data_IF_434294287997
#
_entry.id   IF_434294287997
#
_cell.length_a   1.000
_cell.length_b   1.000
_cell.length_c   1.000
_cell.angle_alpha   90.00
_cell.angle_beta   90.00
_cell.angle_gamma   90.00
#
_symmetry.space_group_name_H-M   'P 1'
#
loop_
_entity.id
_entity.type
_entity.pdbx_description
1 polymer ?
#
# COMPACT_ATOMS: atom_id res chain seq x y z
N UNK A 1 -10.83 -14.57 -1.89
CA UNK A 1 -9.66 -14.42 -1.29
C UNK A 1 -8.82 -15.38 -0.40
N UNK A 2 -7.34 -16.00 -1.07
CA UNK A 2 -6.77 -16.44 -0.30
C UNK A 2 -5.73 -16.32 0.94
N UNK A 3 -6.35 -14.80 1.24
CA UNK A 3 -5.23 -14.00 2.21
C UNK A 3 -6.31 -13.10 2.70
N UNK A 4 -6.49 -13.21 3.87
CA UNK A 4 -7.35 -12.29 4.38
C UNK A 4 -6.58 -11.36 5.13
N UNK A 5 -5.58 -11.34 5.15
CA UNK A 5 -4.40 -10.32 5.83
C UNK A 5 -3.28 -10.31 5.08
N UNK A 6 -1.94 -9.46 5.19
CA UNK A 6 -0.68 -9.89 5.44
C UNK A 6 0.18 -10.90 5.80
N UNK A 7 -0.51 -11.03 6.95
CA UNK A 7 -0.06 -11.87 8.34
C UNK A 7 0.01 -13.52 7.52
N UNK A 8 -1.21 -13.50 6.70
CA UNK A 8 -1.71 -14.86 6.56
C UNK A 8 -0.82 -14.97 5.18
N UNK A 9 -0.48 -13.72 4.25
CA UNK A 9 0.37 -14.29 3.14
C UNK A 9 2.04 -14.59 3.37
N UNK A 10 2.35 -13.35 4.62
CA UNK A 10 3.61 -13.78 5.14
C UNK A 10 4.25 -15.75 5.72
N UNK A 11 2.85 -15.75 6.26
CA UNK A 11 3.09 -17.19 6.94
C UNK A 11 3.08 -18.20 5.44
N UNK A 12 2.09 -17.58 4.41
CA UNK A 12 2.42 -18.70 3.56
C UNK A 12 3.81 -19.08 2.45
N UNK A 13 4.62 -17.22 2.36
CA UNK A 13 6.35 -17.30 1.81
C UNK A 13 6.54 -17.73 2.66
N UNK A 14 6.60 -18.17 4.22
CA UNK A 14 7.59 -19.06 4.91
C UNK A 14 7.41 -19.76 4.93
N UNK A 15 5.99 -20.37 4.67
CA UNK A 15 6.16 -21.88 4.80
C UNK A 15 6.89 -22.72 3.03
N UNK A 16 6.03 -21.80 2.28
CA UNK A 16 6.65 -21.99 1.09
C UNK A 16 8.80 -21.57 0.82
N UNK A 17 9.05 -21.36 2.24
CA UNK A 17 10.49 -21.38 2.06
C UNK A 17 11.30 -19.75 1.14
N UNK A 18 10.12 -18.72 1.01
CA UNK A 18 10.10 -17.68 0.34
C UNK A 18 10.45 -16.34 1.54
N UNK A 19 10.63 -16.27 2.86
CA UNK A 19 10.54 -15.53 3.69
C UNK A 19 11.15 -16.41 4.53
N UNK A 20 12.16 -14.96 5.14
CA UNK A 20 13.46 -15.36 5.96
C UNK A 20 13.02 -14.63 7.15
N UNK A 21 13.36 -14.84 8.28
CA UNK A 21 13.48 -13.89 10.14
C UNK A 21 14.74 -13.57 10.26
N UNK A 22 14.79 -12.28 10.82
CA UNK A 22 15.96 -11.73 11.07
C UNK A 22 15.92 -11.39 12.39
N UNK A 23 16.90 -12.22 13.70
CA UNK A 23 16.49 -11.50 14.94
C UNK A 23 17.46 -10.92 15.61
N UNK A 24 18.45 -10.81 14.48
CA UNK A 24 19.93 -9.77 14.58
C UNK A 24 19.22 -8.43 14.55
N UNK A 25 20.06 -7.56 15.18
CA UNK A 25 19.88 -6.12 15.16
C UNK A 25 20.08 -5.81 13.88
N UNK A 26 18.92 -4.76 13.66
CA UNK A 26 19.45 -4.18 11.80
C UNK A 26 18.55 -2.89 12.00
N UNK A 27 19.30 -1.66 11.62
CA UNK A 27 19.12 -0.84 11.14
C UNK A 27 18.07 -0.21 10.37
N UNK A 28 17.21 0.95 10.92
CA UNK A 28 15.94 1.45 9.41
C UNK A 28 16.74 2.37 8.68
N UNK A 29 18.15 2.56 8.83
CA UNK A 29 19.03 3.71 8.47
C UNK A 29 19.84 3.04 7.48
N UNK A 30 19.17 3.10 6.09
CA UNK A 30 20.60 2.59 5.18
C UNK A 30 20.47 1.21 5.51
N UNK A 31 20.64 0.24 6.24
CA UNK A 31 21.29 -0.81 6.40
C UNK A 31 20.53 -2.09 5.74
N UNK A 32 19.13 -1.59 6.32
CA UNK A 32 17.80 -2.54 6.09
C UNK A 32 17.78 -2.13 4.26
N UNK A 33 17.86 -0.87 3.30
CA UNK A 33 17.80 -0.77 2.25
C UNK A 33 18.91 -1.71 1.38
N UNK A 34 20.46 -1.19 1.83
CA UNK A 34 21.18 -2.18 1.33
C UNK A 34 21.36 -3.85 1.42
N UNK A 35 20.63 -4.41 2.40
CA UNK A 35 20.02 -5.61 2.49
C UNK A 35 18.91 -5.81 1.43
N UNK A 36 18.21 -4.94 1.49
CA UNK A 36 16.84 -5.14 0.16
C UNK A 36 17.61 -5.16 -1.22
N UNK A 37 18.48 -4.32 -1.31
CA UNK A 37 18.71 -4.37 -2.59
C UNK A 37 19.83 -4.99 -3.24
N UNK A 38 20.40 -6.06 -2.45
CA UNK A 38 21.37 -7.07 -2.41
C UNK A 38 20.59 -8.54 -3.04
N UNK A 39 19.34 -8.23 -1.81
CA UNK A 39 18.09 -9.19 -2.25
C UNK A 39 17.61 -9.34 -3.09
N UNK A 40 16.82 -8.03 -3.84
CA UNK A 40 16.74 -8.09 -4.60
C UNK A 40 17.52 -8.19 -6.27
N UNK A 41 18.84 -8.17 -6.57
CA UNK A 41 19.43 -7.97 -7.15
C UNK A 41 20.56 -9.95 -7.45
N UNK A 42 19.83 -10.55 -6.54
CA UNK A 42 20.11 -12.04 -6.62
C UNK A 42 18.64 -12.91 -6.40
N UNK A 43 17.57 -12.02 -6.72
CA UNK A 43 16.10 -13.02 -6.54
C UNK A 43 15.89 -13.31 -5.23
N UNK A 44 16.46 -12.79 -4.05
CA UNK A 44 16.37 -13.40 -3.10
C UNK A 44 15.04 -13.39 -2.18
N UNK A 45 15.06 -14.13 -0.89
CA UNK A 45 13.37 -14.36 -0.26
C UNK A 45 13.20 -12.64 0.23
N UNK A 46 11.93 -12.40 0.47
CA UNK A 46 11.57 -11.30 1.45
C UNK A 46 11.96 -11.95 2.66
N UNK A 47 12.40 -10.67 3.57
CA UNK A 47 13.20 -10.90 4.88
C UNK A 47 12.01 -9.97 5.62
N UNK A 48 11.59 -11.01 6.83
CA UNK A 48 11.00 -9.91 7.85
C UNK A 48 11.74 -9.79 9.17
N UNK A 49 12.32 -8.39 9.41
CA UNK A 49 13.45 -8.07 10.74
C UNK A 49 12.56 -8.10 11.93
N UNK A 50 12.58 -8.59 12.62
CA UNK A 50 12.05 -8.52 13.72
C UNK A 50 12.25 -7.86 15.38
N UNK A 51 14.49 -7.85 15.20
CA UNK A 51 14.91 -6.53 16.06
C UNK A 51 15.26 -5.09 15.30
N UNK A 52 14.43 -4.35 15.22
CA UNK A 52 14.51 -3.23 14.38
C UNK A 52 15.23 -2.10 15.37
N UNK A 53 16.70 -1.64 15.52
CA UNK A 53 17.19 -1.16 16.32
C UNK A 53 17.80 0.29 15.50
N UNK A 54 17.16 1.30 15.82
CA UNK A 54 17.62 2.69 15.55
C UNK A 54 19.55 2.96 16.28
N UNK A 55 19.80 4.49 15.40
CA UNK A 55 21.35 4.63 15.09
C UNK A 55 21.79 5.29 16.84
N UNK A 56 20.33 5.29 17.58
CA UNK A 56 20.42 6.24 18.88
C UNK A 56 20.44 4.66 20.11
N UNK A 57 20.33 3.43 19.66
CA UNK A 57 20.37 2.06 20.39
C UNK A 57 18.31 2.19 20.97
N UNK A 58 17.72 3.35 20.15
CA UNK A 58 16.20 2.64 20.42
C UNK A 58 15.95 1.48 19.84
N UNK A 59 14.77 0.76 20.05
CA UNK A 59 14.58 -0.58 19.79
C UNK A 59 13.58 -0.43 19.43
N UNK A 60 12.64 -0.77 18.47
CA UNK A 60 11.44 -0.32 17.62
C UNK A 60 10.68 -1.78 18.07
N UNK A 61 9.09 -1.60 18.50
CA UNK A 61 8.44 -2.92 18.71
C UNK A 61 7.66 -3.42 17.49
N UNK A 62 8.15 -2.91 16.40
CA UNK A 62 6.96 -3.07 15.10
C UNK A 62 7.88 -3.51 14.00
N UNK A 63 8.14 -5.13 13.74
CA UNK A 63 9.00 -5.76 12.62
C UNK A 63 9.43 -4.98 11.25
N UNK A 64 10.14 -4.52 10.44
CA UNK A 64 10.25 -4.63 9.28
C UNK A 64 9.70 -5.83 8.14
N UNK A 65 9.31 -5.85 7.38
CA UNK A 65 8.81 -6.49 5.87
C UNK A 65 9.71 -5.72 4.84
N UNK A 66 10.78 -6.19 4.57
CA UNK A 66 11.59 -5.84 2.70
C UNK A 66 11.22 -6.95 1.77
N UNK A 67 11.79 -6.65 0.65
CA UNK A 67 11.44 -7.56 -0.86
C UNK A 67 10.61 -8.65 -0.52
N UNK A 68 9.46 -7.88 0.16
CA UNK A 68 8.13 -8.77 -0.55
C UNK A 68 7.94 -9.01 -1.89
N UNK A 69 7.87 -8.18 -2.74
CA UNK A 69 7.47 -8.42 -4.22
C UNK A 69 8.54 -8.57 -4.95
N UNK A 70 9.57 -8.54 -4.40
CA UNK A 70 10.93 -8.72 -5.54
C UNK A 70 11.28 -10.01 -6.29
N UNK A 71 10.70 -10.79 -6.64
CA UNK A 71 10.38 -11.91 -7.35
C UNK A 71 8.77 -11.83 -8.32
N UNK A 72 8.90 -11.78 -9.33
CA UNK A 72 7.76 -12.01 -10.33
C UNK A 72 6.71 -13.18 -9.80
N UNK A 73 7.59 -14.60 -9.36
CA UNK A 73 6.38 -15.82 -8.78
C UNK A 73 6.05 -15.02 -7.01
N UNK A 74 6.79 -13.83 -6.26
CA UNK A 74 5.35 -13.51 -5.34
C UNK A 74 4.80 -12.43 -5.27
N UNK A 75 4.95 -11.94 -6.51
CA UNK A 75 3.80 -11.09 -6.76
C UNK A 75 2.66 -12.04 -7.67
N UNK A 76 2.84 -12.66 -8.12
CA UNK A 76 1.88 -13.91 -8.64
C UNK A 76 1.35 -14.67 -8.10
N UNK A 77 2.21 -15.16 -6.78
CA UNK A 77 1.20 -15.82 -5.69
C UNK A 77 0.53 -15.12 -4.57
N UNK A 78 0.61 -13.48 -4.71
CA UNK A 78 -0.43 -12.85 -4.36
C UNK A 78 -1.32 -12.77 -4.84
N UNK A 79 -1.21 -12.91 -6.01
CA UNK A 79 -2.24 -12.42 -7.16
C UNK A 79 -3.38 -13.64 -7.20
N UNK A 80 -2.75 -15.00 -6.62
CA UNK A 80 -3.63 -15.95 -6.61
C UNK A 80 -3.23 -16.89 -8.38
N UNK A 81 -1.75 -16.47 -9.27
CA UNK A 81 -1.55 -16.63 -10.20
C UNK A 81 -0.27 -17.33 -10.43
N UNK A 82 0.16 -17.69 -11.46
CA UNK A 82 1.45 -18.28 -11.60
C UNK A 82 1.97 -17.07 -12.92
N UNK A 83 2.82 -17.03 -12.83
CA UNK A 83 4.10 -15.93 -13.45
C UNK A 83 3.77 -15.93 -14.97
N UNK A 84 2.97 -16.92 -15.46
CA UNK A 84 3.04 -16.91 -17.08
C UNK A 84 1.40 -16.02 -17.12
N UNK A 85 0.57 -16.30 -16.20
CA UNK A 85 -1.03 -15.77 -15.91
C UNK A 85 -1.08 -14.61 -15.40
N UNK A 86 -0.02 -13.79 -15.17
CA UNK A 86 0.49 -12.28 -14.74
C UNK A 86 -0.45 -11.66 -16.09
N UNK A 87 -0.19 -11.54 -16.89
CA UNK A 87 -0.72 -10.87 -18.27
C UNK A 87 -2.12 -10.99 -18.47
N UNK A 88 -2.90 -11.96 -17.81
CA UNK A 88 -3.99 -11.79 -17.98
C UNK A 88 -4.81 -10.75 -16.80
N UNK A 89 -4.51 -10.66 -15.77
CA UNK A 89 -4.47 -9.60 -14.48
C UNK A 89 -4.15 -7.90 -15.47
N UNK A 90 -3.82 -8.15 -15.92
CA UNK A 90 -2.62 -6.45 -16.63
C UNK A 90 -3.84 -6.66 -18.08
N UNK A 91 -4.44 -7.73 -18.91
CA UNK A 91 -5.12 -7.54 -19.44
C UNK A 91 -6.76 -6.94 -18.92
N UNK A 92 -7.34 -7.73 -17.72
CA UNK A 92 -8.45 -7.76 -17.13
C UNK A 92 -9.05 -6.49 -16.70
N UNK A 93 -7.37 -5.62 -16.30
CA UNK A 93 -7.86 -4.13 -16.04
C UNK A 93 -7.59 -3.30 -16.63
N UNK A 94 -6.98 -3.86 -17.75
CA UNK A 94 -7.24 -2.62 -19.12
C UNK A 94 -8.55 -2.64 -19.83
N UNK A 95 -9.09 -3.38 -19.81
CA UNK A 95 -10.15 -3.66 -20.08
C UNK A 95 -11.83 -2.98 -18.95
N UNK A 96 -11.05 -3.40 -17.90
CA UNK A 96 -11.38 -2.68 -17.03
C UNK A 96 -11.85 -1.06 -17.22
N UNK A 97 -10.74 0.14 -17.75
CA UNK A 97 -10.37 0.84 -17.33
C UNK A 97 -10.97 1.30 -19.02
N UNK A 98 -11.33 0.35 -19.88
CA UNK A 98 -12.36 1.00 -21.00
C UNK A 98 -13.35 -0.06 -21.50
N UNK A 99 -14.17 -0.44 -20.75
CA UNK A 99 -15.12 -1.70 -21.33
C UNK A 99 -15.60 -1.24 -22.69
N UNK A 100 -15.68 -1.98 -23.65
CA UNK A 100 -16.13 -2.40 -24.97
C UNK A 100 -17.07 -2.86 -24.89
N UNK A 101 -18.37 -2.89 -25.08
CA UNK A 101 -19.70 -3.24 -25.27
C UNK A 101 -19.37 -4.42 -25.64
N UNK A 102 -20.07 -5.52 -25.58
CA UNK A 102 -19.96 -7.43 -26.49
C UNK A 102 -20.63 -6.74 -27.99
N UNK A 103 -20.51 -7.13 -28.79
CA UNK A 103 -20.10 -7.00 -30.21
C UNK A 103 -21.63 -8.33 -30.63
N UNK A 104 -21.47 -9.66 -29.88
CA UNK A 104 -22.10 -10.97 -29.91
C UNK A 104 -22.67 -11.28 -28.60
N UNK A 105 -23.86 -12.36 -28.43
CA UNK A 105 -24.57 -13.02 -27.53
C UNK A 105 -23.06 -13.93 -26.93
N UNK A 106 -22.21 -14.67 -27.93
CA UNK A 106 -21.45 -15.44 -27.00
C UNK A 106 -20.34 -14.55 -26.24
N UNK A 107 -19.84 -13.30 -26.74
CA UNK A 107 -18.81 -12.20 -26.17
C UNK A 107 -19.40 -11.85 -24.83
N UNK A 108 -21.12 -11.73 -25.02
CA UNK A 108 -21.88 -11.79 -23.35
C UNK A 108 -21.48 -12.79 -22.57
N UNK A 109 -21.80 -13.86 -22.84
CA UNK A 109 -21.87 -15.28 -22.43
C UNK A 109 -20.17 -15.08 -21.34
N UNK A 110 -18.82 -14.73 -22.29
CA UNK A 110 -17.77 -15.10 -21.92
C UNK A 110 -17.24 -14.07 -20.87
N UNK A 111 -18.15 -12.97 -20.84
CA UNK A 111 -18.06 -11.63 -19.81
C UNK A 111 -18.84 -12.15 -18.24
N UNK A 112 -19.77 -13.09 -18.80
CA UNK A 112 -20.13 -13.76 -17.02
C UNK A 112 -19.30 -13.69 -16.11
N UNK A 113 -18.16 -14.14 -15.92
CA UNK A 113 -17.10 -14.64 -14.81
C UNK A 113 -16.16 -12.97 -14.68
N UNK A 114 -16.20 -12.29 -15.51
CA UNK A 114 -15.59 -11.13 -15.46
C UNK A 114 -16.42 -10.23 -14.53
N UNK A 115 -18.22 -10.23 -14.99
CA UNK A 115 -19.17 -9.69 -13.97
C UNK A 115 -19.65 -10.06 -12.76
N UNK A 116 -18.78 -11.17 -12.45
CA UNK A 116 -18.79 -11.72 -11.25
C UNK A 116 -17.51 -11.17 -10.32
N UNK A 117 -16.49 -11.23 -10.92
CA UNK A 117 -15.01 -10.39 -10.39
C UNK A 117 -15.30 -8.83 -10.01
N UNK A 118 -15.91 -8.38 -11.23
CA UNK A 118 -16.38 -6.85 -10.52
C UNK A 118 -16.88 -6.76 -9.40
N UNK A 119 -18.34 -7.56 -9.78
CA UNK A 119 -18.62 -7.03 -8.49
C UNK A 119 -18.68 -7.58 -7.45
N UNK A 120 -17.58 -8.74 -7.05
CA UNK A 120 -17.00 -9.38 -6.04
C UNK A 120 -16.17 -8.23 -5.71
N UNK A 121 -15.56 -7.29 -6.34
CA UNK A 121 -14.61 -5.83 -5.81
C UNK A 121 -15.27 -4.86 -5.25
N UNK A 122 -16.34 -4.81 -5.15
CA UNK A 122 -17.02 -3.82 -4.59
C UNK A 122 -16.82 -4.05 -2.71
N UNK A 123 -16.65 -2.60 -2.52
CA UNK A 123 -15.78 -2.35 -0.73
C UNK A 123 -16.95 -2.63 0.04
N UNK A 124 -17.05 -3.46 1.05
CA UNK A 124 -17.96 -3.65 2.43
C UNK A 124 -17.54 -2.86 3.22
N UNK A 125 -18.88 -2.08 3.81
CA UNK A 125 -18.49 -1.34 5.26
C UNK A 125 -18.41 -2.37 5.93
N UNK A 126 -17.91 -1.91 7.32
CA UNK A 126 -17.68 -3.03 8.41
C UNK A 126 -18.11 -2.22 9.78
N UNK A 127 -18.67 -2.70 10.81
CA UNK A 127 -19.15 -1.94 11.78
C UNK A 127 -17.46 -1.66 12.43
N UNK A 128 -16.70 -2.26 12.71
CA UNK A 128 -15.68 -2.53 13.71
C UNK A 128 -14.40 -2.92 12.71
N UNK A 129 -13.47 -2.77 12.29
CA UNK A 129 -12.20 -2.46 12.04
C UNK A 129 -10.89 -2.84 12.71
N UNK A 130 -10.19 -3.89 12.80
CA UNK A 130 -9.12 -3.92 13.14
C UNK A 130 -7.92 -2.87 13.48
N UNK A 131 -7.92 -2.38 12.15
CA UNK A 131 -7.36 -0.89 12.51
C UNK A 131 -7.73 0.60 13.38
N UNK A 132 -8.61 0.33 14.04
CA UNK A 132 -9.28 0.81 14.15
C UNK A 132 -9.14 0.61 16.27
N UNK A 133 -8.61 -0.18 16.40
CA UNK A 133 -8.56 -0.88 17.42
C UNK A 133 -7.53 0.11 18.61
N UNK A 134 -6.45 1.03 17.87
CA UNK A 134 -5.88 1.55 18.58
C UNK A 134 -5.73 2.80 17.90
N UNK A 135 -6.02 3.66 18.92
CA UNK A 135 -6.47 4.90 18.06
C UNK A 135 -5.52 5.66 19.03
N UNK A 136 -5.13 6.83 18.21
CA UNK A 136 -3.91 7.86 18.99
C UNK A 136 -4.28 9.67 18.82
N UNK A 137 -4.14 9.81 19.77
CA UNK A 137 -5.27 11.83 19.16
C UNK A 137 -3.99 12.66 19.94
N UNK A 138 -3.82 14.11 19.45
CA UNK A 138 -3.15 15.21 19.99
C UNK A 138 -1.81 14.48 20.14
N UNK A 139 -1.21 14.71 21.51
CA UNK A 139 0.21 14.39 22.48
C UNK A 139 0.48 13.11 22.24
N UNK A 140 -0.82 12.07 21.72
CA UNK A 140 0.06 10.73 21.89
C UNK A 140 0.19 10.20 20.47
N UNK A 141 0.21 11.13 19.29
CA UNK A 141 0.59 10.83 18.11
C UNK A 141 2.23 11.21 18.22
N UNK A 142 2.68 9.88 17.69
CA UNK A 142 4.16 10.13 17.34
C UNK A 142 4.80 9.17 16.20
N UNK A 143 5.32 9.79 15.09
CA UNK A 143 5.58 8.87 14.04
C UNK A 143 7.09 8.49 14.32
N UNK A 144 7.76 8.75 15.18
CA UNK A 144 8.83 7.97 15.87
C UNK A 144 8.86 6.73 16.40
N UNK A 145 7.67 6.54 16.84
CA UNK A 145 7.10 4.72 17.16
C UNK A 145 7.27 3.98 16.08
N UNK A 146 7.37 4.15 14.77
CA UNK A 146 7.25 3.42 13.84
C UNK A 146 8.88 3.70 13.06
N UNK A 147 8.97 2.28 12.69
CA UNK A 147 10.47 2.26 12.08
C UNK A 147 10.83 2.85 10.39
N UNK A 148 10.10 3.55 10.37
CA UNK A 148 10.58 4.54 9.23
C UNK A 148 11.77 4.34 8.66
N UNK A 149 11.73 4.04 7.50
CA UNK A 149 13.14 3.77 6.81
C UNK A 149 13.97 5.27 6.57
N UNK A 150 15.01 5.41 6.61
CA UNK A 150 15.85 6.22 5.74
C UNK A 150 16.81 5.89 4.38
N UNK A 151 16.10 5.49 3.66
CA UNK A 151 16.57 4.77 2.39
C UNK A 151 17.84 5.49 1.39
N UNK A 152 17.92 6.16 0.97
CA UNK A 152 19.20 6.79 0.76
C UNK A 152 20.40 7.77 1.48
N UNK A 153 21.69 7.93 1.29
CA UNK A 153 22.49 8.68 2.05
C UNK A 153 21.99 10.44 1.25
N UNK A 154 21.54 11.51 2.17
CA UNK A 154 21.26 12.98 2.13
C UNK A 154 19.78 12.79 2.22
N UNK A 155 19.05 11.63 2.56
CA UNK A 155 17.87 12.16 2.72
C UNK A 155 17.12 13.09 3.44
N UNK A 156 16.58 13.89 3.65
CA UNK A 156 16.66 15.03 4.90
C UNK A 156 15.67 14.63 5.77
N UNK A 157 15.05 13.06 5.75
CA UNK A 157 13.96 12.90 6.60
C UNK A 157 13.22 11.19 6.33
N UNK A 158 13.47 10.46 7.14
CA UNK A 158 12.74 9.17 6.75
C UNK A 158 11.41 9.31 6.08
N UNK A 159 11.30 8.20 5.11
CA UNK A 159 10.12 8.19 4.42
C UNK A 159 9.49 6.64 4.21
N UNK A 160 7.98 7.12 4.59
CA UNK A 160 7.04 5.91 4.37
C UNK A 160 6.85 6.04 2.91
N UNK A 161 7.42 4.38 3.08
CA UNK A 161 8.02 4.41 1.30
C UNK A 161 6.37 3.60 0.54
N UNK A 162 5.65 2.94 1.41
CA UNK A 162 4.71 1.96 0.47
C UNK A 162 3.36 2.58 1.38
N UNK A 163 3.04 3.40 2.34
CA UNK A 163 1.50 3.90 2.22
C UNK A 163 0.30 3.50 1.22
N UNK A 164 -0.40 3.21 2.05
CA UNK A 164 -2.09 2.96 1.07
C UNK A 164 -2.58 4.18 1.70
N UNK A 165 -3.36 5.21 0.96
CA UNK A 165 -3.42 6.27 1.15
C UNK A 165 -5.12 6.57 0.42
N UNK A 166 -6.16 6.66 1.55
CA UNK A 166 -7.70 7.23 0.76
C UNK A 166 -7.86 8.37 1.20
N UNK A 167 -8.39 8.88 -0.07
CA UNK A 167 -8.47 10.41 -0.39
C UNK A 167 -9.72 10.39 -0.59
N UNK A 168 -10.75 11.33 -0.22
CA UNK A 168 -12.28 11.82 -0.42
C UNK A 168 -12.24 13.00 -1.18
N UNK A 169 -12.87 13.24 -2.27
CA UNK A 169 -13.28 14.61 -2.67
C UNK A 169 -14.37 14.89 -1.97
N UNK A 170 -14.75 16.10 -2.32
CA UNK A 170 -15.77 16.94 -1.48
C UNK A 170 -17.23 16.97 -2.17
N UNK A 171 -17.20 16.12 -3.60
CA UNK A 171 -18.53 16.02 -3.66
C UNK A 171 -18.93 14.11 -3.24
N UNK A 172 -19.61 14.18 -1.77
CA UNK A 172 -20.62 13.00 -1.91
C UNK A 172 -21.93 12.71 -2.65
N UNK A 173 -21.11 11.67 -3.39
CA UNK A 173 -22.46 10.75 -4.33
C UNK A 173 -23.61 9.93 -3.35
N UNK A 174 -24.34 9.55 -3.50
CA UNK A 174 -25.48 9.29 -2.49
C UNK A 174 -25.04 7.89 -1.99
N UNK A 175 -23.77 7.35 -2.45
CA UNK A 175 -23.30 6.25 -1.79
C UNK A 175 -21.65 7.13 -0.91
N UNK A 176 -21.45 7.06 0.68
CA UNK A 176 -20.35 8.10 1.09
C UNK A 176 -19.23 7.19 0.23
N UNK A 177 -18.84 6.70 -0.38
CA UNK A 177 -17.68 5.44 -0.89
C UNK A 177 -17.46 6.53 -2.35
N UNK A 178 -18.55 6.56 -3.34
CA UNK A 178 -18.18 7.70 -4.12
C UNK A 178 -17.68 9.12 -3.68
N UNK A 179 -16.45 8.99 -5.11
CA UNK A 179 -15.68 9.90 -4.69
C UNK A 179 -14.77 9.60 -3.78
N UNK A 180 -13.87 8.20 -3.44
CA UNK A 180 -12.79 7.96 -2.57
C UNK A 180 -11.95 7.88 -3.33
N UNK A 181 -10.40 8.00 -3.14
CA UNK A 181 -9.60 7.17 -4.18
C UNK A 181 -8.38 6.29 -3.26
N UNK A 182 -8.32 5.51 -3.49
CA UNK A 182 -7.05 4.35 -3.00
C UNK A 182 -5.67 4.94 -3.61
N UNK A 183 -4.73 5.19 -3.16
CA UNK A 183 -3.75 5.09 -3.86
C UNK A 183 -2.28 4.94 -2.94
N UNK A 184 -0.85 5.45 -3.39
CA UNK A 184 0.47 5.06 -3.29
C UNK A 184 0.68 6.34 -3.24
N UNK A 185 0.95 6.96 -2.10
CA UNK A 185 1.61 8.14 -2.13
C UNK A 185 2.58 8.15 -1.01
N UNK A 186 4.20 8.04 -1.45
CA UNK A 186 5.31 8.51 -0.40
C UNK A 186 5.22 9.36 0.25
N UNK A 187 5.30 9.66 1.72
CA UNK A 187 4.94 10.25 2.60
C UNK A 187 6.72 10.78 3.38
N UNK A 188 7.20 11.64 3.29
CA UNK A 188 8.29 12.14 4.38
C UNK A 188 7.77 12.34 5.46
N UNK A 189 8.59 11.99 6.97
CA UNK A 189 8.40 12.62 7.83
C UNK A 189 8.70 13.87 8.19
N UNK A 190 8.05 15.14 8.78
CA UNK A 190 8.48 16.20 8.86
C UNK A 190 8.80 16.34 10.39
N UNK A 191 7.49 15.80 11.21
CA UNK A 191 8.08 15.71 12.17
C UNK A 191 6.93 14.64 13.28
N UNK A 192 6.83 15.16 14.23
CA UNK A 192 6.26 13.99 15.02
C UNK A 192 4.47 13.63 14.64
N UNK A 193 4.12 14.51 14.43
CA UNK A 193 2.34 13.91 13.89
C UNK A 193 2.15 14.77 12.17
N UNK A 194 3.38 14.89 11.83
CA UNK A 194 3.30 15.81 10.39
C UNK A 194 4.28 14.52 9.09
N UNK A 195 3.76 14.96 7.62
CA UNK A 195 3.83 14.16 6.56
C UNK A 195 4.01 15.30 5.89
N UNK A 196 5.11 15.10 4.59
CA UNK A 196 5.29 15.63 3.37
C UNK A 196 4.64 14.68 2.09
N UNK A 197 3.38 15.26 1.50
CA UNK A 197 3.28 14.18 0.34
C UNK A 197 3.25 14.71 -1.05
N UNK A 198 4.19 14.34 -2.00
CA UNK A 198 4.31 15.05 -3.30
C UNK A 198 3.47 14.09 -3.92
N UNK A 199 2.23 14.77 -5.34
CA UNK A 199 1.59 14.35 -5.87
C UNK A 199 1.42 14.32 -7.09
N UNK A 200 1.92 13.99 -7.97
CA UNK A 200 1.67 14.26 -9.15
C UNK A 200 0.03 14.70 -9.65
N UNK A 201 0.30 16.03 -10.46
CA UNK A 201 -1.25 16.41 -11.01
C UNK A 201 -2.48 15.23 -11.66
N UNK A 202 -2.16 14.39 -11.83
CA UNK A 202 -3.09 13.57 -12.52
C UNK A 202 -3.30 12.38 -11.63
N UNK A 203 -2.77 12.11 -10.49
CA UNK A 203 -3.04 10.84 -9.51
C UNK A 203 -4.14 12.07 -8.74
N UNK A 204 -5.07 10.69 -8.31
CA UNK A 204 -6.42 11.09 -7.69
C UNK A 204 -6.79 11.77 -6.78
N UNK A 205 -5.75 11.36 -5.53
CA UNK A 205 -5.26 12.72 -4.56
C UNK A 205 -4.89 13.88 -4.82
N UNK A 206 -4.11 14.38 -5.72
CA UNK A 206 -3.98 15.73 -6.29
C UNK A 206 -5.05 15.99 -6.75
N UNK A 207 -6.01 15.48 -7.58
CA UNK A 207 -7.69 15.61 -8.19
C UNK A 207 -8.37 16.05 -7.26
N UNK A 208 -8.33 15.53 -6.11
CA UNK A 208 -9.35 15.41 -5.21
C UNK A 208 -8.68 16.52 -4.48
N UNK A 209 -7.46 17.51 -3.82
CA UNK A 209 -6.93 18.31 -3.50
C UNK A 209 -7.36 19.57 -3.90
N UNK A 210 -7.33 19.14 -5.39
CA UNK A 210 -7.99 20.34 -6.63
C UNK A 210 -9.38 20.74 -6.06
N UNK A 211 -10.13 19.75 -6.60
CA UNK A 211 -11.46 20.20 -6.50
C UNK A 211 -11.89 20.76 -4.87
N UNK A 212 -11.39 19.87 -3.52
CA UNK A 212 -11.31 20.72 -2.29
C UNK A 212 -11.26 21.98 -2.21
N UNK A 213 -9.79 22.50 -3.25
CA UNK A 213 -9.48 24.02 -2.99
C UNK A 213 -10.47 24.99 -3.88
N UNK A 214 -10.89 23.93 -4.93
CA UNK A 214 -11.95 24.89 -6.11
C UNK A 214 -13.33 25.36 -4.48
N UNK A 215 -13.54 24.11 -3.99
CA UNK A 215 -14.67 24.49 -3.14
C UNK A 215 -14.45 25.12 -1.80
N UNK A 216 -13.58 25.05 -1.27
CA UNK A 216 -13.17 26.23 -0.08
C UNK A 216 -12.98 27.59 -0.50
N UNK A 217 -12.38 27.78 -1.48
CA UNK A 217 -11.54 28.79 -1.72
C UNK A 217 -10.13 28.44 -1.39
N UNK A 218 -9.57 29.69 -1.11
CA UNK A 218 -8.15 29.86 -0.33
C UNK A 218 -7.79 29.69 0.76
N UNK A 219 -8.97 29.69 1.73
CA UNK A 219 -9.43 29.17 3.07
C UNK A 219 -9.69 27.43 2.85
N UNK A 220 -9.54 26.71 1.83
CA UNK A 220 -9.87 25.21 2.48
C UNK A 220 -8.76 24.62 3.76
N UNK A 221 -9.52 24.48 4.18
CA UNK A 221 -8.91 23.61 5.50
C UNK A 221 -8.98 22.28 5.53
N UNK A 222 -7.68 21.81 4.66
CA UNK A 222 -7.38 20.30 4.81
C UNK A 222 -7.97 19.59 3.90
N UNK A 223 -7.70 18.53 3.54
CA UNK A 223 -8.90 17.23 2.72
C UNK A 223 -8.70 16.12 3.98
N UNK A 224 -9.78 15.79 4.23
CA UNK A 224 -10.00 15.00 5.25
C UNK A 224 -9.67 13.35 4.67
N UNK A 225 -8.71 12.84 5.14
CA UNK A 225 -7.90 11.86 5.19
C UNK A 225 -8.40 10.50 5.69
#
# INVERSE_FOLDING_TARGET
MPYSSLRDFIGRLEADGKLVRVTEPVSPVLEMTEIQTRLLAEEGPAVLFENVVGPDGKRFAMPVLVNLFGTVDRVAMAMERTPDRLREVGETLAFLRQPQPPGSFGELLDMIPLGRTIFAMKPKTVGRAPCQEIVLTGSDIDLARLPIQSCWPGEPAPLITWPLVVTQGPEPGDDKRDGMNLGIYRMQVMGRDRTLVRWLRHRGGAQHHARWRERGGSEAKGIPA
#
